data_IF_371806518145
#
_entry.id   IF_371806518145
#
_cell.length_a   1.000
_cell.length_b   1.000
_cell.length_c   1.000
_cell.angle_alpha   90.00
_cell.angle_beta   90.00
_cell.angle_gamma   90.00
#
_symmetry.space_group_name_H-M   'P 1'
#
loop_
_entity.id
_entity.type
_entity.pdbx_description
1 polymer ?
#
# COMPACT_ATOMS: atom_id res chain seq x y z
N UNK A 1 15.67 83.44 -40.41
CA UNK A 1 14.99 82.80 -41.00
C UNK A 1 16.08 81.82 -40.88
N UNK A 2 15.45 80.76 -39.83
CA UNK A 2 15.78 79.10 -40.78
C UNK A 2 15.43 78.40 -39.49
N UNK A 3 14.53 77.10 -40.38
CA UNK A 3 14.05 76.61 -39.48
C UNK A 3 14.89 75.42 -39.27
N UNK A 4 14.31 75.15 -37.71
CA UNK A 4 15.56 73.87 -37.58
C UNK A 4 14.49 73.20 -36.94
N UNK A 5 13.92 71.66 -37.71
CA UNK A 5 13.24 70.86 -37.95
C UNK A 5 13.68 69.61 -36.80
N UNK A 6 13.04 69.56 -35.73
CA UNK A 6 13.23 68.82 -34.42
C UNK A 6 12.88 67.39 -34.61
N UNK A 7 13.63 66.49 -35.23
CA UNK A 7 13.15 64.94 -35.43
C UNK A 7 12.65 64.42 -33.94
N UNK A 8 11.69 64.46 -32.91
CA UNK A 8 11.98 63.70 -32.05
C UNK A 8 11.72 62.20 -32.43
N UNK A 9 13.26 61.48 -31.86
CA UNK A 9 12.66 59.98 -31.94
C UNK A 9 12.21 59.44 -30.77
N UNK A 10 11.04 58.79 -30.95
CA UNK A 10 10.20 58.38 -29.94
C UNK A 10 11.63 56.67 -29.92
N UNK A 11 11.44 56.88 -29.15
CA UNK A 11 12.30 55.18 -28.16
C UNK A 11 11.45 54.33 -28.05
N UNK A 12 10.70 53.37 -28.36
CA UNK A 12 9.36 52.50 -28.02
C UNK A 12 10.26 51.40 -27.13
N UNK A 13 9.65 51.80 -25.82
CA UNK A 13 10.06 50.37 -25.11
C UNK A 13 9.69 49.52 -24.74
N UNK A 14 9.80 48.18 -25.56
CA UNK A 14 9.13 46.95 -25.46
C UNK A 14 8.91 46.48 -23.86
N UNK A 15 8.29 46.37 -23.00
CA UNK A 15 8.31 45.93 -22.21
C UNK A 15 8.14 44.35 -22.40
N UNK A 16 8.98 43.23 -22.60
CA UNK A 16 8.25 42.21 -23.07
C UNK A 16 8.03 41.25 -21.19
N UNK A 17 6.67 41.44 -20.78
CA UNK A 17 5.77 40.43 -19.96
C UNK A 17 6.32 39.03 -19.88
N UNK A 18 7.49 38.42 -19.32
CA UNK A 18 7.42 37.34 -18.88
C UNK A 18 6.38 36.81 -18.13
N UNK A 19 5.09 36.38 -18.73
CA UNK A 19 3.96 35.79 -17.87
C UNK A 19 4.95 34.27 -17.60
N UNK A 20 5.42 34.17 -16.25
CA UNK A 20 5.62 32.98 -15.78
C UNK A 20 3.65 32.19 -15.52
N UNK A 21 3.72 31.45 -16.69
CA UNK A 21 2.91 30.01 -16.47
C UNK A 21 2.80 29.13 -14.66
N UNK A 22 2.01 29.54 -13.70
CA UNK A 22 1.85 29.28 -12.54
C UNK A 22 2.25 27.24 -13.02
N UNK A 23 2.87 26.29 -12.30
CA UNK A 23 2.93 25.16 -12.39
C UNK A 23 1.59 24.46 -12.30
N UNK A 24 1.26 23.73 -13.42
CA UNK A 24 -0.01 22.78 -13.14
C UNK A 24 0.13 22.43 -11.72
N UNK A 25 -1.38 22.44 -11.14
CA UNK A 25 -1.42 21.62 -9.81
C UNK A 25 -1.31 20.17 -10.12
N UNK A 26 -0.51 19.13 -9.67
CA UNK A 26 -0.47 18.08 -9.79
C UNK A 26 -2.05 17.13 -9.88
N UNK A 27 -2.28 16.31 -10.60
CA UNK A 27 -3.45 15.65 -11.40
C UNK A 27 -4.10 14.95 -9.83
N UNK A 28 -5.71 14.80 -9.49
CA UNK A 28 -6.13 14.13 -8.44
C UNK A 28 -5.53 12.91 -8.54
N UNK A 29 -4.76 12.62 -7.10
CA UNK A 29 -4.44 11.95 -7.33
C UNK A 29 -5.99 10.33 -6.76
N UNK A 30 -5.74 9.49 -8.29
CA UNK A 30 -6.60 8.67 -7.92
C UNK A 30 -6.54 7.77 -6.53
N UNK A 31 -7.38 7.52 -5.48
CA UNK A 31 -7.33 6.92 -4.47
C UNK A 31 -8.03 5.50 -4.51
N UNK A 32 -7.02 4.80 -5.17
CA UNK A 32 -7.56 3.15 -5.57
C UNK A 32 -8.20 2.85 -4.19
N UNK A 33 -9.72 2.69 -4.38
CA UNK A 33 -10.56 2.01 -3.33
C UNK A 33 -10.20 0.46 -3.52
N UNK A 34 -10.20 -0.43 -2.04
CA UNK A 34 -9.92 -1.73 -2.24
C UNK A 34 -10.91 -2.67 -3.09
N UNK A 35 -10.91 -3.38 -3.16
CA UNK A 35 -11.79 -4.79 -3.74
C UNK A 35 -12.42 -5.46 -2.72
N UNK A 36 -11.51 -5.70 -1.91
CA UNK A 36 -12.59 -6.18 -0.21
C UNK A 36 -11.67 -5.56 0.98
N UNK A 37 -12.25 -5.18 1.83
CA UNK A 37 -12.21 -4.72 3.14
C UNK A 37 -12.41 -5.60 3.83
N UNK A 38 -11.74 -6.15 5.45
CA UNK A 38 -12.39 -7.18 6.36
C UNK A 38 -11.63 -6.20 7.18
N UNK A 39 -11.84 -5.77 8.85
CA UNK A 39 -11.37 -6.30 10.11
C UNK A 39 -12.11 -6.70 11.02
N UNK A 40 -10.77 -7.71 11.95
CA UNK A 40 -10.76 -8.55 13.02
C UNK A 40 -9.65 -8.52 13.48
N UNK A 41 -9.43 -9.83 14.37
CA UNK A 41 -8.69 -10.21 14.97
C UNK A 41 -7.28 -10.73 14.06
N UNK A 42 -6.49 -11.08 13.99
CA UNK A 42 -5.12 -11.68 13.96
C UNK A 42 -4.47 -12.16 14.86
N UNK A 43 -3.99 -13.42 14.66
CA UNK A 43 -2.69 -13.87 15.11
C UNK A 43 -1.83 -14.62 14.22
N UNK A 44 -0.84 -15.36 14.52
CA UNK A 44 0.19 -15.82 13.73
C UNK A 44 1.05 -17.32 14.37
N UNK A 45 1.45 -17.70 13.00
CA UNK A 45 1.89 -19.08 13.62
C UNK A 45 3.31 -19.20 13.91
N UNK A 46 3.41 -19.39 15.03
CA UNK A 46 4.78 -19.93 15.48
C UNK A 46 5.66 -20.94 15.18
N UNK A 47 6.72 -21.34 15.76
CA UNK A 47 7.85 -21.77 15.01
C UNK A 47 7.43 -23.49 14.78
N UNK A 48 6.19 -24.25 15.93
CA UNK A 48 5.70 -25.13 15.17
C UNK A 48 5.06 -25.58 14.01
N UNK A 49 5.15 -24.46 13.02
CA UNK A 49 4.18 -24.51 11.44
C UNK A 49 5.32 -24.55 10.85
N UNK A 50 6.88 -24.31 11.31
CA UNK A 50 7.71 -24.49 10.08
C UNK A 50 8.28 -25.65 9.29
N UNK A 51 8.16 -25.58 8.19
CA UNK A 51 8.05 -27.26 7.19
C UNK A 51 7.12 -27.69 6.88
N UNK A 52 6.10 -27.38 7.54
CA UNK A 52 4.48 -27.78 7.63
C UNK A 52 4.06 -27.77 6.10
N UNK A 53 3.74 -28.10 5.19
CA UNK A 53 2.89 -28.07 3.67
C UNK A 53 1.65 -27.11 3.93
N UNK A 54 1.49 -26.51 3.14
CA UNK A 54 0.50 -25.14 3.56
C UNK A 54 -0.98 -25.90 2.57
N UNK A 55 -2.37 -24.98 2.42
CA UNK A 55 -3.15 -25.76 1.35
C UNK A 55 -2.33 -25.24 -0.09
N UNK A 56 -1.24 -24.26 -0.37
CA UNK A 56 -1.31 -23.89 -2.03
C UNK A 56 -0.49 -25.38 -2.31
N UNK A 57 0.05 -25.98 -1.12
CA UNK A 57 0.95 -27.01 -1.82
C UNK A 57 2.75 -26.56 -1.18
N UNK A 58 3.03 -25.40 -1.00
CA UNK A 58 4.09 -25.07 -0.67
C UNK A 58 4.07 -25.60 1.10
N UNK A 59 6.01 -25.69 1.23
CA UNK A 59 6.15 -25.60 2.69
C UNK A 59 6.33 -24.32 3.27
N UNK A 60 5.94 -24.23 4.36
CA UNK A 60 5.30 -23.04 5.29
C UNK A 60 6.92 -22.65 5.64
N UNK A 61 7.18 -21.25 5.48
CA UNK A 61 8.40 -20.60 5.74
C UNK A 61 8.09 -19.54 6.79
N UNK A 62 8.14 -19.42 8.09
CA UNK A 62 8.56 -18.33 9.20
C UNK A 62 8.79 -17.17 8.76
N UNK A 63 9.75 -17.47 7.68
CA UNK A 63 10.57 -15.79 7.24
C UNK A 63 9.98 -15.27 6.66
N UNK A 64 9.33 -15.55 5.51
CA UNK A 64 8.20 -14.91 4.23
C UNK A 64 7.02 -14.38 4.53
N UNK A 65 6.79 -13.06 3.97
CA UNK A 65 5.19 -12.51 4.26
C UNK A 65 4.53 -13.05 3.35
N UNK A 66 4.18 -14.07 4.15
CA UNK A 66 2.84 -15.39 4.01
C UNK A 66 2.06 -15.25 5.23
N UNK A 67 0.40 -15.38 4.54
CA UNK A 67 -1.19 -15.93 6.01
C UNK A 67 -1.51 -17.13 5.45
N UNK A 68 -2.46 -17.24 6.30
CA UNK A 68 -4.06 -18.43 6.06
C UNK A 68 -5.11 -17.36 5.87
N UNK A 69 -6.03 -17.21 5.22
CA UNK A 69 -7.03 -16.63 5.21
C UNK A 69 -7.72 -17.82 4.56
N UNK A 70 -9.78 -17.83 5.35
CA UNK A 70 -10.61 -18.61 4.89
C UNK A 70 -11.07 -19.12 3.50
N UNK A 71 -11.39 -17.77 2.83
CA UNK A 71 -12.32 -17.92 1.96
C UNK A 71 -11.15 -16.86 0.54
N UNK A 72 -10.30 -16.20 0.83
CA UNK A 72 -9.45 -15.00 -0.37
C UNK A 72 -9.16 -16.16 -1.05
N UNK A 73 -8.80 -16.27 -2.42
CA UNK A 73 -7.99 -17.02 -3.31
C UNK A 73 -6.27 -17.07 -3.02
N UNK A 74 -5.98 -18.31 -3.39
CA UNK A 74 -5.01 -18.55 -2.90
C UNK A 74 -3.50 -17.48 -3.88
N UNK A 75 -2.40 -16.88 -3.38
CA UNK A 75 -1.88 -16.18 -4.05
C UNK A 75 -2.27 -14.70 -4.28
N UNK A 76 -3.47 -14.42 -3.22
CA UNK A 76 -3.86 -13.52 -3.02
C UNK A 76 -2.99 -12.14 -2.23
N UNK A 77 -2.60 -11.23 -2.77
CA UNK A 77 -1.81 -10.26 -2.17
C UNK A 77 -2.97 -9.14 -0.79
N UNK A 78 -2.51 -8.99 0.14
CA UNK A 78 -3.37 -8.73 1.09
C UNK A 78 -2.42 -7.85 1.63
N UNK A 79 -3.00 -6.37 1.76
CA UNK A 79 -2.43 -4.95 2.59
C UNK A 79 -3.05 -5.74 4.44
N UNK A 80 -2.22 -5.77 5.20
CA UNK A 80 -2.49 -5.68 6.45
C UNK A 80 -2.32 -5.04 7.26
N UNK A 81 -3.10 -3.80 8.01
CA UNK A 81 -2.53 -2.79 8.99
C UNK A 81 -3.23 -3.26 10.21
N UNK A 82 -2.09 -3.26 11.27
CA UNK A 82 -2.55 -3.49 13.04
C UNK A 82 -3.13 -1.99 12.99
N UNK A 83 -4.46 -1.56 13.50
CA UNK A 83 -5.59 -0.87 13.57
C UNK A 83 -4.80 0.16 14.86
N UNK A 84 -3.90 -0.45 15.93
CA UNK A 84 -3.10 0.10 17.16
C UNK A 84 -2.76 0.93 16.76
N UNK A 85 -1.31 0.43 15.46
CA UNK A 85 -0.32 1.72 15.54
C UNK A 85 -0.16 1.67 14.42
N UNK A 86 -0.67 1.85 13.10
CA UNK A 86 -0.76 2.28 11.68
C UNK A 86 -0.04 1.10 10.92
N UNK A 87 1.11 0.62 11.39
CA UNK A 87 1.72 -0.36 10.50
C UNK A 87 0.96 -1.24 9.56
N UNK A 88 1.59 -1.45 8.21
CA UNK A 88 1.23 -1.77 7.18
C UNK A 88 2.11 -3.36 6.67
N UNK A 89 1.32 -4.22 6.39
CA UNK A 89 2.18 -5.40 5.46
C UNK A 89 1.54 -5.84 4.59
N UNK A 90 2.32 -6.02 3.32
CA UNK A 90 1.80 -6.95 2.36
C UNK A 90 2.29 -8.40 2.61
N UNK A 91 1.32 -9.11 2.55
CA UNK A 91 1.26 -10.72 2.86
C UNK A 91 0.70 -11.27 1.77
N UNK A 92 1.22 -12.51 1.04
CA UNK A 92 0.61 -13.13 -0.03
C UNK A 92 -0.54 -14.29 0.84
N UNK A 93 -1.84 -14.96 0.50
CA UNK A 93 -2.34 -16.02 0.96
C UNK A 93 -2.00 -16.99 0.41
N UNK A 94 -1.24 -18.21 1.25
CA UNK A 94 -1.05 -19.64 0.33
C UNK A 94 -1.48 -20.38 1.73
N UNK A 95 -2.06 -20.30 2.49
CA UNK A 95 -2.81 -21.41 3.05
C UNK A 95 -4.29 -20.87 3.48
N UNK A 96 -4.83 -21.99 4.18
CA UNK A 96 -6.46 -21.96 4.67
C UNK A 96 -6.70 -21.57 6.17
N UNK A 97 -7.64 -21.49 6.41
CA UNK A 97 -7.66 -20.92 8.02
C UNK A 97 -7.84 -19.25 8.16
N UNK A 98 -8.18 -18.80 9.70
CA UNK A 98 -7.80 -19.56 10.80
C UNK A 98 -9.77 -20.20 11.36
N UNK A 99 -9.13 -21.76 11.85
CA UNK A 99 -10.12 -22.25 11.83
C UNK A 99 -11.69 -21.93 13.24
N UNK A 100 -10.59 -20.66 14.24
CA UNK A 100 -11.42 -20.01 15.23
C UNK A 100 -12.12 -18.86 14.70
N UNK A 101 -13.25 -18.95 14.70
CA UNK A 101 -13.96 -17.45 14.41
C UNK A 101 -13.42 -16.46 14.73
N UNK A 102 -12.93 -16.09 16.03
CA UNK A 102 -12.72 -14.73 16.89
C UNK A 102 -11.44 -14.10 15.82
N UNK A 103 -11.13 -14.99 15.10
CA UNK A 103 -10.09 -14.44 13.92
C UNK A 103 -10.44 -14.39 12.43
N UNK A 104 -9.57 -13.75 11.97
CA UNK A 104 -9.82 -13.11 10.49
C UNK A 104 -8.39 -13.91 9.91
N UNK A 105 -7.29 -13.61 10.37
CA UNK A 105 -6.28 -14.23 9.50
C UNK A 105 -5.05 -14.83 10.65
N UNK A 106 -4.56 -15.59 9.84
CA UNK A 106 -2.90 -16.29 11.14
C UNK A 106 -1.47 -15.94 9.81
N UNK A 107 -0.82 -15.10 10.47
CA UNK A 107 -0.21 -14.61 9.96
C UNK A 107 1.41 -15.08 10.31
N UNK A 108 2.21 -15.29 8.95
CA UNK A 108 3.95 -15.80 9.29
C UNK A 108 4.34 -15.03 10.36
N UNK A 109 5.21 -15.38 11.39
CA UNK A 109 6.05 -14.30 12.26
C UNK A 109 6.88 -13.32 11.28
N UNK A 110 7.38 -13.46 10.32
CA UNK A 110 7.85 -12.23 9.95
C UNK A 110 6.91 -11.24 9.21
N UNK A 111 5.92 -11.48 9.42
CA UNK A 111 4.47 -10.77 8.86
C UNK A 111 4.15 -10.05 10.33
N UNK A 112 4.14 -10.86 11.05
CA UNK A 112 3.34 -10.02 12.38
C UNK A 112 4.64 -9.22 13.03
N UNK A 113 6.15 -9.76 12.82
CA UNK A 113 7.23 -8.95 13.33
C UNK A 113 6.86 -7.54 12.93
N UNK A 114 6.18 -7.47 11.29
CA UNK A 114 6.54 -6.21 10.80
C UNK A 114 5.33 -5.12 11.32
N UNK A 115 4.61 -5.55 11.74
CA UNK A 115 2.75 -4.97 12.43
C UNK A 115 3.32 -5.17 13.88
N UNK A 116 4.54 -5.15 14.42
CA UNK A 116 4.99 -5.28 15.74
C UNK A 116 3.75 -5.72 16.36
N UNK A 117 3.21 -6.91 16.29
CA UNK A 117 2.36 -7.78 16.97
C UNK A 117 3.57 -8.59 17.72
N UNK A 118 3.51 -8.94 19.16
CA UNK A 118 4.04 -9.29 20.14
C UNK A 118 3.76 -10.73 20.05
N UNK A 119 4.62 -11.72 21.06
CA UNK A 119 4.34 -12.80 21.39
C UNK A 119 2.98 -13.29 22.16
N UNK A 120 2.36 -14.17 21.74
CA UNK A 120 1.44 -14.61 22.37
C UNK A 120 0.16 -13.57 22.01
N UNK A 121 0.09 -12.53 21.05
CA UNK A 121 -0.78 -11.85 20.96
C UNK A 121 -1.75 -12.00 19.66
N UNK A 122 -2.96 -11.96 20.15
CA UNK A 122 -3.90 -11.32 18.83
C UNK A 122 -4.35 -9.83 18.89
N UNK A 123 -4.29 -9.32 17.91
CA UNK A 123 -4.20 -7.70 17.01
C UNK A 123 -5.31 -7.32 16.09
N UNK A 124 -6.43 -6.49 16.51
CA UNK A 124 -7.13 -5.80 15.78
C UNK A 124 -6.13 -5.12 14.52
N UNK A 125 -6.33 -6.02 13.22
CA UNK A 125 -6.43 -5.57 12.27
C UNK A 125 -7.03 -5.30 11.29
N UNK A 126 -6.98 -4.07 9.81
CA UNK A 126 -7.73 -4.25 8.49
C UNK A 126 -7.01 -4.81 7.46
N UNK A 127 -7.66 -5.97 6.76
CA UNK A 127 -7.14 -6.41 5.00
C UNK A 127 -8.07 -5.76 4.24
N UNK A 128 -6.97 -5.07 3.60
CA UNK A 128 -7.46 -4.75 2.36
C UNK A 128 -6.90 -5.63 0.88
N UNK A 129 -7.25 -5.49 0.20
CA UNK A 129 -7.30 -6.12 -0.99
C UNK A 129 -7.02 -5.18 -1.98
N UNK A 130 -6.49 -4.81 -2.78
CA UNK A 130 -6.23 -3.71 -4.34
C UNK A 130 -5.79 -4.46 -5.51
N UNK A 131 -6.36 -4.18 -6.21
CA UNK A 131 -6.01 -4.32 -7.73
C UNK A 131 -4.80 -4.39 -7.98
N UNK A 132 -4.62 -3.08 -8.29
CA UNK A 132 -2.74 -3.03 -8.08
C UNK A 132 -1.67 -3.94 -7.34
N UNK A 133 -2.25 -4.21 -6.27
CA UNK A 133 -1.01 -5.34 -5.63
C UNK A 133 -1.09 -6.55 -6.36
N UNK A 134 -2.46 -6.82 -6.77
CA UNK A 134 -2.63 -8.51 -7.49
C UNK A 134 -1.73 -8.31 -8.66
N UNK A 135 -1.00 -7.38 -9.81
CA UNK A 135 -0.39 -7.04 -11.09
C UNK A 135 0.96 -7.43 -10.37
N UNK A 136 1.20 -7.33 -9.81
CA UNK A 136 3.02 -7.56 -9.55
C UNK A 136 3.43 -9.48 -9.26
N UNK A 137 2.55 -10.11 -8.97
CA UNK A 137 2.81 -11.23 -9.37
C UNK A 137 3.36 -12.31 -10.54
N UNK A 138 4.57 -12.17 -11.22
CA UNK A 138 5.18 -12.62 -12.16
C UNK A 138 6.56 -12.88 -11.46
#
# INVERSE_FOLDING_TARGET
MTLMRGVLLILGLCLAGCATVPPAAPPPSVVEQPTFSETGLASWYGANHQGKVTAQGERFDMNKLTAAHRSLPLDTVVRVTNVANQKTVKVRINDRGPYVRSRIIDLSSRAAQALAIGEGGAAAVRLEVFASDQAGGN
#
